data_IF_222049963860
#
_entry.id   IF_222049963860
#
_cell.length_a   1.000
_cell.length_b   1.000
_cell.length_c   1.000
_cell.angle_alpha   90.00
_cell.angle_beta   90.00
_cell.angle_gamma   90.00
#
_symmetry.space_group_name_H-M   'P 1'
#
loop_
_entity.id
_entity.type
_entity.pdbx_description
1 polymer ?
2 polymer ?
3 water ?
#
# COMPACT_ATOMS: atom_id res chain seq x y z
N UNK A 30 -0.03 -28.32 7.93
CA UNK A 30 -0.32 -26.92 8.33
C UNK A 30 -1.63 -26.47 7.70
N UNK A 31 -2.51 -25.75 8.42
CA UNK A 31 -3.75 -25.23 7.84
C UNK A 31 -3.53 -24.23 6.68
N UNK A 32 -2.31 -23.71 6.53
CA UNK A 32 -1.93 -22.74 5.46
C UNK A 32 -2.21 -23.36 4.08
N UNK A 33 -2.30 -24.69 4.00
CA UNK A 33 -2.52 -25.44 2.73
C UNK A 33 -3.94 -25.26 2.19
N UNK A 34 -4.96 -25.09 3.05
CA UNK A 34 -6.39 -25.13 2.62
C UNK A 34 -7.23 -23.97 3.18
N UNK A 35 -6.70 -23.20 4.13
CA UNK A 35 -7.37 -22.00 4.74
C UNK A 35 -7.25 -20.84 3.75
N UNK A 36 -8.36 -20.12 3.48
CA UNK A 36 -8.31 -18.80 2.80
C UNK A 36 -7.68 -17.79 3.77
N UNK A 37 -7.08 -16.74 3.24
CA UNK A 37 -6.36 -15.70 4.01
C UNK A 37 -7.30 -14.53 4.19
N UNK A 38 -7.90 -14.37 5.39
CA UNK A 38 -8.92 -13.34 5.59
C UNK A 38 -8.28 -11.95 5.60
N UNK A 39 -9.01 -10.96 5.07
CA UNK A 39 -8.62 -9.53 5.07
C UNK A 39 -9.14 -8.92 6.37
N UNK A 40 -8.47 -7.89 6.88
CA UNK A 40 -8.91 -7.15 8.09
C UNK A 40 -10.37 -6.73 7.90
N UNK A 41 -10.74 -6.24 6.71
CA UNK A 41 -12.11 -5.74 6.41
C UNK A 41 -12.77 -6.55 5.29
N UNK A 42 -14.10 -6.44 5.20
CA UNK A 42 -14.94 -6.92 4.09
C UNK A 42 -15.21 -5.73 3.18
N UNK A 43 -15.03 -5.89 1.88
CA UNK A 43 -15.12 -4.81 0.87
C UNK A 43 -16.22 -5.11 -0.14
N UNK A 44 -16.81 -4.04 -0.68
CA UNK A 44 -17.81 -4.05 -1.76
C UNK A 44 -17.20 -3.37 -2.98
N UNK A 45 -17.20 -4.05 -4.13
CA UNK A 45 -16.80 -3.48 -5.43
C UNK A 45 -18.07 -3.05 -6.17
N UNK A 46 -18.14 -1.76 -6.53
CA UNK A 46 -19.28 -1.16 -7.28
C UNK A 46 -18.83 -0.77 -8.69
N UNK A 47 -19.81 -0.69 -9.58
CA UNK A 47 -19.68 -0.18 -10.96
C UNK A 47 -20.75 0.89 -11.17
N UNK A 48 -20.44 1.94 -11.92
CA UNK A 48 -21.40 3.00 -12.31
C UNK A 48 -21.08 3.39 -13.75
N UNK A 49 -22.10 3.43 -14.61
CA UNK A 49 -22.05 3.98 -15.98
C UNK A 49 -22.97 5.21 -16.01
N UNK A 50 -22.44 6.41 -16.31
CA UNK A 50 -23.28 7.65 -16.32
C UNK A 50 -24.07 7.71 -17.62
N UNK A 51 -25.18 6.97 -17.67
CA UNK A 51 -26.22 7.04 -18.73
C UNK A 51 -27.24 8.09 -18.30
N UNK A 52 -27.06 9.34 -18.75
CA UNK A 52 -27.86 10.54 -18.35
C UNK A 52 -29.34 10.33 -18.69
N UNK A 53 -29.66 9.38 -19.57
CA UNK A 53 -31.04 9.00 -19.98
C UNK A 53 -31.74 8.23 -18.85
N UNK A 54 -30.98 7.60 -17.95
CA UNK A 54 -31.50 6.69 -16.90
C UNK A 54 -31.31 7.28 -15.50
N UNK A 55 -31.99 6.67 -14.53
CA UNK A 55 -31.89 6.88 -13.07
C UNK A 55 -30.54 6.36 -12.56
N UNK A 56 -29.95 7.03 -11.56
CA UNK A 56 -28.63 6.65 -11.01
C UNK A 56 -28.67 5.29 -10.30
N UNK A 57 -29.81 4.90 -9.72
CA UNK A 57 -29.95 3.58 -9.02
C UNK A 57 -29.85 2.45 -10.05
N UNK A 58 -30.37 2.66 -11.26
CA UNK A 58 -30.34 1.68 -12.36
C UNK A 58 -28.92 1.60 -12.93
N UNK A 59 -28.18 2.72 -12.88
CA UNK A 59 -26.83 2.87 -13.47
C UNK A 59 -25.76 2.30 -12.53
N UNK A 60 -26.10 2.10 -11.25
CA UNK A 60 -25.18 1.66 -10.17
C UNK A 60 -25.38 0.17 -9.94
N UNK A 61 -24.29 -0.59 -9.82
CA UNK A 61 -24.34 -2.06 -9.59
C UNK A 61 -23.29 -2.47 -8.56
N UNK A 62 -23.73 -3.17 -7.51
CA UNK A 62 -22.84 -3.97 -6.64
C UNK A 62 -22.37 -5.17 -7.46
N UNK A 63 -21.06 -5.28 -7.71
CA UNK A 63 -20.47 -6.41 -8.46
C UNK A 63 -20.39 -7.60 -7.50
N UNK A 64 -19.75 -7.42 -6.34
CA UNK A 64 -19.72 -8.40 -5.22
C UNK A 64 -18.93 -7.86 -4.03
N UNK A 65 -19.05 -8.58 -2.92
CA UNK A 65 -18.31 -8.36 -1.66
C UNK A 65 -17.34 -9.52 -1.47
N UNK A 66 -16.22 -9.25 -0.82
CA UNK A 66 -15.15 -10.25 -0.55
C UNK A 66 -14.49 -9.87 0.78
N UNK A 67 -13.92 -10.86 1.46
CA UNK A 67 -13.21 -10.69 2.76
C UNK A 67 -11.96 -11.57 2.82
N UNK A 68 -11.47 -12.05 1.66
CA UNK A 68 -10.21 -12.83 1.56
C UNK A 68 -9.38 -12.32 0.38
N UNK A 69 -8.07 -12.58 0.44
CA UNK A 69 -7.09 -12.36 -0.65
C UNK A 69 -7.55 -13.16 -1.87
N UNK A 70 -7.83 -14.45 -1.68
CA UNK A 70 -8.23 -15.37 -2.78
C UNK A 70 -9.46 -14.82 -3.50
N UNK A 71 -10.49 -14.39 -2.75
CA UNK A 71 -11.78 -13.92 -3.30
C UNK A 71 -11.58 -12.58 -4.03
N UNK A 72 -10.65 -11.75 -3.53
CA UNK A 72 -10.27 -10.47 -4.18
C UNK A 72 -9.67 -10.75 -5.58
N UNK A 73 -8.68 -11.63 -5.68
CA UNK A 73 -7.99 -11.94 -6.96
C UNK A 73 -8.95 -12.62 -7.95
N UNK A 74 -9.83 -13.52 -7.50
CA UNK A 74 -10.82 -14.18 -8.39
C UNK A 74 -11.69 -13.11 -9.04
N UNK A 75 -12.11 -12.12 -8.24
CA UNK A 75 -12.97 -10.99 -8.69
C UNK A 75 -12.19 -10.08 -9.63
N UNK A 76 -11.00 -9.63 -9.23
CA UNK A 76 -10.16 -8.68 -10.01
C UNK A 76 -9.83 -9.27 -11.38
N UNK A 77 -9.46 -10.54 -11.41
CA UNK A 77 -9.08 -11.28 -12.64
C UNK A 77 -10.30 -11.48 -13.56
N UNK A 78 -11.52 -11.34 -13.06
CA UNK A 78 -12.78 -11.63 -13.81
C UNK A 78 -13.30 -10.36 -14.47
N UNK A 79 -12.82 -9.18 -14.06
CA UNK A 79 -13.38 -7.89 -14.52
C UNK A 79 -12.39 -7.17 -15.43
N UNK A 80 -12.94 -6.27 -16.26
CA UNK A 80 -12.22 -5.36 -17.18
C UNK A 80 -11.24 -4.47 -16.39
N UNK A 81 -10.04 -4.25 -16.93
CA UNK A 81 -9.12 -3.16 -16.47
C UNK A 81 -9.81 -1.81 -16.72
N UNK A 82 -9.52 -0.82 -15.89
CA UNK A 82 -10.06 0.56 -15.97
C UNK A 82 -9.78 1.20 -17.35
N UNK A 83 -8.58 0.96 -17.89
CA UNK A 83 -8.13 1.48 -19.20
C UNK A 83 -8.94 0.87 -20.35
N UNK A 84 -9.70 -0.20 -20.10
CA UNK A 84 -10.52 -0.87 -21.15
C UNK A 84 -12.01 -0.53 -20.95
N UNK A 85 -12.36 0.29 -19.95
CA UNK A 85 -13.77 0.70 -19.72
C UNK A 85 -14.11 1.81 -20.72
N UNK A 86 -15.40 1.92 -21.08
CA UNK A 86 -15.95 3.01 -21.90
C UNK A 86 -15.91 4.29 -21.08
N UNK A 87 -15.59 5.46 -21.68
CA UNK A 87 -15.71 6.74 -20.97
C UNK A 87 -17.11 6.93 -20.32
N UNK A 88 -17.12 7.49 -19.12
CA UNK A 88 -18.31 7.67 -18.28
C UNK A 88 -18.51 6.53 -17.28
N UNK A 89 -17.59 5.57 -17.22
CA UNK A 89 -17.66 4.40 -16.31
C UNK A 89 -16.78 4.65 -15.07
N UNK A 90 -17.25 4.20 -13.92
CA UNK A 90 -16.52 4.21 -12.63
C UNK A 90 -16.53 2.81 -12.02
N UNK A 91 -15.47 2.48 -11.30
CA UNK A 91 -15.42 1.43 -10.25
C UNK A 91 -15.27 2.13 -8.89
N UNK A 92 -15.75 1.50 -7.84
CA UNK A 92 -15.44 1.90 -6.45
C UNK A 92 -15.19 0.65 -5.61
N UNK A 93 -14.30 0.77 -4.62
CA UNK A 93 -14.20 -0.19 -3.51
C UNK A 93 -14.45 0.54 -2.20
N UNK A 94 -15.48 0.12 -1.47
CA UNK A 94 -15.88 0.70 -0.16
C UNK A 94 -15.90 -0.39 0.88
N UNK A 95 -15.46 -0.08 2.11
CA UNK A 95 -15.66 -0.96 3.30
C UNK A 95 -17.14 -1.33 3.36
N UNK A 96 -17.44 -2.63 3.48
CA UNK A 96 -18.83 -3.12 3.73
C UNK A 96 -19.46 -2.29 4.85
N UNK A 97 -20.67 -1.78 4.64
CA UNK A 97 -21.38 -0.93 5.61
C UNK A 97 -21.28 0.54 5.26
N UNK A 98 -20.33 0.92 4.39
CA UNK A 98 -20.22 2.31 3.87
C UNK A 98 -20.70 2.30 2.41
N UNK A 99 -21.80 3.02 2.16
CA UNK A 99 -22.44 3.19 0.83
C UNK A 99 -21.51 4.01 -0.07
N UNK A 100 -21.47 3.70 -1.38
CA UNK A 100 -20.68 4.51 -2.33
C UNK A 100 -21.39 5.84 -2.61
N UNK A 101 -21.64 6.62 -1.56
CA UNK A 101 -22.42 7.89 -1.58
C UNK A 101 -21.79 8.86 -0.58
N UNK A 102 -21.64 10.12 -0.96
CA UNK A 102 -21.02 11.17 -0.10
C UNK A 102 -21.90 11.39 1.15
N UNK A 103 -23.21 11.22 1.04
CA UNK A 103 -24.21 11.50 2.10
C UNK A 103 -24.09 10.46 3.22
N UNK A 104 -23.56 9.27 2.94
CA UNK A 104 -23.31 8.20 3.95
C UNK A 104 -22.66 8.83 5.19
N UNK A 105 -23.02 8.34 6.38
CA UNK A 105 -22.58 8.89 7.69
C UNK A 105 -21.05 8.94 7.69
N UNK A 106 -20.39 7.95 7.08
CA UNK A 106 -18.92 7.77 7.18
C UNK A 106 -18.20 8.64 6.13
N UNK A 107 -18.93 9.19 5.14
CA UNK A 107 -18.35 9.99 4.03
C UNK A 107 -18.65 11.49 4.17
N UNK A 108 -19.80 11.88 4.75
CA UNK A 108 -20.34 13.26 4.57
C UNK A 108 -19.46 14.32 5.24
N UNK A 109 -18.70 13.99 6.28
CA UNK A 109 -17.74 14.95 6.92
C UNK A 109 -16.35 14.74 6.32
N UNK A 110 -16.26 13.89 5.29
CA UNK A 110 -15.00 13.37 4.75
C UNK A 110 -14.58 14.06 3.48
N UNK A 111 -13.57 13.49 2.81
CA UNK A 111 -13.10 13.92 1.48
C UNK A 111 -12.14 12.90 0.91
N UNK A 112 -11.43 13.28 -0.14
CA UNK A 112 -10.66 12.34 -0.98
C UNK A 112 -9.34 12.99 -1.43
N UNK A 113 -8.28 12.19 -1.45
CA UNK A 113 -7.05 12.46 -2.25
C UNK A 113 -7.35 12.19 -3.72
N UNK A 114 -7.14 13.19 -4.57
CA UNK A 114 -7.32 13.13 -6.05
C UNK A 114 -5.96 12.82 -6.70
N UNK A 115 -5.93 11.79 -7.55
CA UNK A 115 -4.86 11.54 -8.56
C UNK A 115 -5.50 11.79 -9.92
N UNK A 116 -5.03 12.80 -10.65
CA UNK A 116 -5.60 13.23 -11.97
C UNK A 116 -4.66 12.74 -13.06
N UNK A 117 -5.19 11.97 -14.00
CA UNK A 117 -4.40 11.34 -15.09
C UNK A 117 -4.82 11.94 -16.43
N UNK A 118 -3.85 12.38 -17.24
CA UNK A 118 -4.11 12.80 -18.65
C UNK A 118 -4.17 11.53 -19.51
N UNK A 119 -4.48 11.68 -20.81
CA UNK A 119 -4.78 10.55 -21.74
C UNK A 119 -3.51 9.67 -21.87
N UNK A 120 -2.34 10.29 -21.76
CA UNK A 120 -1.03 9.61 -21.82
C UNK A 120 -0.92 8.62 -20.66
N UNK A 121 -1.47 8.98 -19.50
CA UNK A 121 -1.36 8.18 -18.25
C UNK A 121 -2.46 7.11 -18.22
N UNK A 122 -3.55 7.29 -18.95
CA UNK A 122 -4.50 6.16 -19.21
C UNK A 122 -3.66 4.94 -19.58
N UNK A 123 -2.72 5.11 -20.51
CA UNK A 123 -1.93 4.02 -21.12
C UNK A 123 -0.91 3.47 -20.08
N UNK A 124 -0.24 4.36 -19.33
CA UNK A 124 0.99 4.03 -18.56
C UNK A 124 0.70 3.83 -17.06
N UNK A 125 -0.26 4.55 -16.47
CA UNK A 125 -0.40 4.64 -15.00
C UNK A 125 -1.77 4.14 -14.49
N UNK A 126 -2.85 4.29 -15.27
CA UNK A 126 -4.23 4.13 -14.74
C UNK A 126 -4.36 2.76 -14.04
N UNK A 127 -4.07 1.67 -14.75
CA UNK A 127 -4.28 0.30 -14.24
C UNK A 127 -3.37 0.03 -13.04
N UNK A 128 -2.07 0.30 -13.17
CA UNK A 128 -1.10 0.00 -12.07
C UNK A 128 -1.47 0.89 -10.86
N UNK A 129 -1.84 2.15 -11.07
CA UNK A 129 -2.23 3.08 -9.97
C UNK A 129 -3.50 2.58 -9.28
N UNK A 130 -4.47 2.07 -10.04
CA UNK A 130 -5.76 1.56 -9.47
C UNK A 130 -5.48 0.33 -8.63
N UNK A 131 -4.65 -0.59 -9.13
CA UNK A 131 -4.34 -1.84 -8.39
C UNK A 131 -3.52 -1.51 -7.14
N UNK A 132 -2.59 -0.55 -7.23
CA UNK A 132 -1.87 -0.04 -6.02
C UNK A 132 -2.90 0.40 -4.98
N UNK A 133 -3.92 1.14 -5.43
CA UNK A 133 -4.98 1.72 -4.55
C UNK A 133 -5.80 0.58 -3.93
N UNK A 134 -6.21 -0.40 -4.73
CA UNK A 134 -6.99 -1.55 -4.23
C UNK A 134 -6.21 -2.22 -3.09
N UNK A 135 -4.91 -2.46 -3.29
CA UNK A 135 -4.10 -3.25 -2.34
C UNK A 135 -3.73 -2.40 -1.12
N UNK A 136 -3.59 -1.08 -1.28
CA UNK A 136 -3.41 -0.15 -0.12
C UNK A 136 -4.65 -0.21 0.77
N UNK A 137 -5.85 -0.28 0.19
CA UNK A 137 -7.10 -0.40 0.99
C UNK A 137 -7.12 -1.77 1.68
N UNK A 138 -7.14 -2.87 0.92
CA UNK A 138 -7.42 -4.23 1.46
C UNK A 138 -6.20 -4.72 2.28
N UNK A 139 -5.01 -4.24 1.96
CA UNK A 139 -3.80 -4.48 2.77
C UNK A 139 -3.66 -3.55 3.97
N UNK A 140 -4.56 -2.60 4.17
CA UNK A 140 -4.53 -1.65 5.33
C UNK A 140 -3.14 -1.00 5.46
N UNK A 141 -2.67 -0.33 4.41
CA UNK A 141 -1.25 0.08 4.25
C UNK A 141 -0.97 1.40 4.98
N UNK A 142 -1.97 2.01 5.63
CA UNK A 142 -1.85 3.36 6.23
C UNK A 142 -1.79 3.23 7.76
N UNK A 143 -1.31 2.09 8.26
CA UNK A 143 -0.99 1.85 9.68
C UNK A 143 -2.25 2.04 10.52
N UNK A 144 -2.16 2.86 11.58
CA UNK A 144 -3.23 3.15 12.57
C UNK A 144 -4.39 3.87 11.87
N UNK A 145 -4.08 4.71 10.88
CA UNK A 145 -5.03 5.63 10.21
C UNK A 145 -5.78 4.91 9.09
N UNK A 146 -5.57 3.61 8.89
CA UNK A 146 -6.34 2.81 7.89
C UNK A 146 -7.83 2.83 8.24
N UNK A 147 -8.18 3.03 9.51
CA UNK A 147 -9.59 3.12 9.98
C UNK A 147 -10.27 4.39 9.45
N UNK A 148 -9.52 5.41 9.04
CA UNK A 148 -10.08 6.65 8.44
C UNK A 148 -10.49 6.38 6.99
N UNK A 149 -9.90 5.39 6.34
CA UNK A 149 -10.16 5.08 4.89
C UNK A 149 -11.55 4.47 4.79
N UNK A 150 -12.41 5.01 3.92
CA UNK A 150 -13.80 4.52 3.65
C UNK A 150 -13.82 3.70 2.36
N UNK A 151 -12.98 4.07 1.39
CA UNK A 151 -12.96 3.40 0.09
C UNK A 151 -12.16 4.17 -0.93
N UNK A 152 -12.27 3.79 -2.19
CA UNK A 152 -11.57 4.43 -3.33
C UNK A 152 -12.44 4.31 -4.58
N UNK A 153 -12.19 5.20 -5.53
CA UNK A 153 -13.00 5.40 -6.77
C UNK A 153 -12.02 5.68 -7.91
N UNK A 154 -12.25 5.01 -9.04
CA UNK A 154 -11.61 5.33 -10.35
C UNK A 154 -12.72 5.75 -11.31
N UNK A 155 -12.52 6.93 -11.92
CA UNK A 155 -13.40 7.51 -12.97
C UNK A 155 -12.64 7.43 -14.29
N UNK A 156 -13.20 6.73 -15.28
CA UNK A 156 -12.72 6.72 -16.69
C UNK A 156 -13.53 7.75 -17.47
N UNK A 157 -12.92 8.89 -17.81
CA UNK A 157 -13.54 9.98 -18.61
C UNK A 157 -12.70 10.23 -19.87
N UNK A 158 -13.32 10.81 -20.88
CA UNK A 158 -12.67 11.29 -22.13
C UNK A 158 -11.69 12.42 -21.78
N UNK A 159 -12.11 13.38 -20.96
CA UNK A 159 -11.34 14.61 -20.61
C UNK A 159 -10.22 14.31 -19.60
N UNK A 160 -10.11 13.05 -19.14
CA UNK A 160 -9.04 12.58 -18.22
C UNK A 160 -9.59 11.68 -17.13
N UNK A 161 -8.78 10.73 -16.65
CA UNK A 161 -9.18 9.74 -15.61
C UNK A 161 -8.72 10.26 -14.24
N UNK A 162 -9.42 9.86 -13.17
CA UNK A 162 -9.09 10.21 -11.77
C UNK A 162 -9.14 8.94 -10.92
N UNK A 163 -8.21 8.83 -9.97
CA UNK A 163 -8.31 7.88 -8.83
C UNK A 163 -8.37 8.72 -7.56
N UNK A 164 -9.21 8.31 -6.62
CA UNK A 164 -9.44 8.99 -5.33
C UNK A 164 -9.50 7.93 -4.22
N UNK A 165 -8.79 8.18 -3.11
CA UNK A 165 -9.00 7.47 -1.81
C UNK A 165 -9.90 8.36 -0.96
N UNK A 166 -11.04 7.82 -0.52
CA UNK A 166 -12.04 8.46 0.38
C UNK A 166 -11.69 8.19 1.85
N UNK A 167 -11.62 9.24 2.67
CA UNK A 167 -11.45 9.14 4.14
C UNK A 167 -12.67 9.80 4.82
N UNK A 168 -12.87 9.48 6.09
CA UNK A 168 -14.12 9.70 6.84
C UNK A 168 -14.24 11.13 7.42
N UNK A 169 -13.15 11.88 7.56
CA UNK A 169 -13.17 13.15 8.34
C UNK A 169 -12.03 14.09 7.94
N UNK A 170 -12.37 15.22 7.28
CA UNK A 170 -11.47 16.32 6.82
C UNK A 170 -10.72 16.99 7.98
N UNK A 171 -11.26 16.93 9.20
CA UNK A 171 -10.67 17.59 10.39
C UNK A 171 -9.48 16.78 10.92
N UNK A 172 -9.47 15.44 10.73
CA UNK A 172 -8.35 14.56 11.17
C UNK A 172 -7.13 14.84 10.29
N UNK A 173 -6.50 16.01 10.47
CA UNK A 173 -5.35 16.52 9.68
C UNK A 173 -4.21 15.49 9.69
N UNK A 174 -4.02 14.83 10.84
CA UNK A 174 -2.89 13.92 11.15
C UNK A 174 -3.06 12.64 10.32
N UNK A 175 -4.27 12.06 10.37
CA UNK A 175 -4.65 10.84 9.61
C UNK A 175 -4.63 11.13 8.11
N UNK A 176 -5.20 12.27 7.69
CA UNK A 176 -5.37 12.60 6.25
C UNK A 176 -4.00 12.77 5.59
N UNK A 177 -3.08 13.51 6.20
CA UNK A 177 -1.76 13.84 5.62
C UNK A 177 -0.88 12.58 5.64
N UNK A 178 -1.03 11.74 6.65
CA UNK A 178 -0.29 10.44 6.72
C UNK A 178 -0.77 9.58 5.54
N UNK A 179 -2.08 9.43 5.36
CA UNK A 179 -2.67 8.65 4.23
C UNK A 179 -2.12 9.20 2.91
N UNK A 180 -2.07 10.53 2.76
CA UNK A 180 -1.58 11.21 1.56
C UNK A 180 -0.13 10.87 1.28
N UNK A 181 0.73 11.04 2.29
CA UNK A 181 2.20 10.80 2.17
C UNK A 181 2.45 9.36 1.73
N UNK A 182 1.80 8.40 2.39
CA UNK A 182 2.03 6.94 2.18
C UNK A 182 1.52 6.56 0.78
N UNK A 183 0.35 7.04 0.39
CA UNK A 183 -0.23 6.82 -0.96
C UNK A 183 0.79 7.24 -2.02
N UNK A 184 1.33 8.45 -1.88
CA UNK A 184 2.31 9.06 -2.82
C UNK A 184 3.55 8.16 -2.93
N UNK A 185 4.08 7.71 -1.78
CA UNK A 185 5.26 6.78 -1.70
C UNK A 185 4.92 5.44 -2.38
N UNK A 186 3.73 4.90 -2.12
CA UNK A 186 3.31 3.57 -2.64
C UNK A 186 3.15 3.64 -4.16
N UNK A 187 2.73 4.80 -4.67
CA UNK A 187 2.51 5.06 -6.13
C UNK A 187 3.83 5.37 -6.84
N UNK A 188 4.87 5.73 -6.09
CA UNK A 188 6.18 6.14 -6.64
C UNK A 188 6.10 7.49 -7.32
N UNK A 189 5.28 8.40 -6.80
CA UNK A 189 5.22 9.82 -7.26
C UNK A 189 6.37 10.59 -6.60
N UNK A 190 7.16 11.34 -7.39
CA UNK A 190 8.27 12.13 -6.83
C UNK A 190 7.79 13.31 -6.00
N UNK A 191 8.67 13.96 -5.20
CA UNK A 191 8.23 15.02 -4.28
C UNK A 191 7.69 16.27 -5.00
N UNK A 192 8.16 16.55 -6.23
CA UNK A 192 7.75 17.74 -7.02
C UNK A 192 6.26 17.64 -7.37
N UNK A 193 5.77 16.43 -7.69
CA UNK A 193 4.34 16.16 -8.03
C UNK A 193 3.49 16.34 -6.77
N UNK A 194 2.54 17.27 -6.79
CA UNK A 194 1.65 17.59 -5.63
C UNK A 194 0.26 17.00 -5.88
N UNK A 195 -0.35 16.43 -4.85
CA UNK A 195 -1.76 15.96 -4.87
C UNK A 195 -2.54 16.70 -3.78
N UNK A 196 -3.85 16.86 -4.01
CA UNK A 196 -4.75 17.60 -3.12
C UNK A 196 -5.83 16.69 -2.54
N UNK A 197 -6.32 17.09 -1.36
CA UNK A 197 -7.47 16.50 -0.64
C UNK A 197 -8.62 17.52 -0.63
N UNK A 198 -9.80 17.11 -1.11
CA UNK A 198 -11.00 17.98 -1.28
C UNK A 198 -12.20 17.38 -0.52
N UNK A 199 -12.83 18.21 0.31
CA UNK A 199 -14.01 17.89 1.14
C UNK A 199 -15.18 17.48 0.23
N UNK A 200 -15.94 16.45 0.61
CA UNK A 200 -17.11 15.95 -0.16
C UNK A 200 -18.21 17.02 -0.14
N UNK A 201 -18.51 17.57 1.03
CA UNK A 201 -19.51 18.65 1.25
C UNK A 201 -19.18 19.84 0.34
N UNK A 202 -17.94 20.32 0.34
CA UNK A 202 -17.49 21.41 -0.57
C UNK A 202 -17.81 21.02 -2.02
N UNK A 203 -17.49 19.79 -2.41
CA UNK A 203 -17.65 19.32 -3.81
C UNK A 203 -19.14 19.35 -4.19
N UNK A 204 -19.99 18.62 -3.45
CA UNK A 204 -21.43 18.41 -3.76
C UNK A 204 -22.24 19.71 -3.61
N UNK A 205 -21.85 20.58 -2.68
CA UNK A 205 -22.76 21.54 -1.99
C UNK A 205 -22.33 23.00 -2.20
N UNK A 206 -21.03 23.30 -2.33
CA UNK A 206 -20.52 24.70 -2.46
C UNK A 206 -19.97 24.93 -3.87
N UNK A 207 -18.98 24.13 -4.28
CA UNK A 207 -18.16 24.32 -5.50
C UNK A 207 -17.90 22.96 -6.13
N UNK A 208 -18.38 22.73 -7.36
CA UNK A 208 -18.24 21.44 -8.05
C UNK A 208 -16.81 21.19 -8.45
N UNK A 209 -16.48 21.46 -9.72
CA UNK A 209 -15.13 21.26 -10.30
C UNK A 209 -14.13 22.28 -9.74
N UNK A 210 -14.61 23.43 -9.24
CA UNK A 210 -13.76 24.57 -8.80
C UNK A 210 -13.40 24.49 -7.31
N UNK A 211 -13.72 23.38 -6.63
CA UNK A 211 -13.45 23.21 -5.16
C UNK A 211 -11.94 23.13 -4.92
N UNK A 212 -11.47 23.76 -3.83
CA UNK A 212 -10.03 23.92 -3.52
C UNK A 212 -9.60 22.90 -2.47
N UNK A 213 -8.29 22.64 -2.42
CA UNK A 213 -7.67 21.61 -1.54
C UNK A 213 -7.64 22.13 -0.10
N UNK A 214 -8.05 21.28 0.86
CA UNK A 214 -7.86 21.50 2.31
C UNK A 214 -6.40 21.20 2.66
N UNK A 215 -5.82 20.18 2.02
CA UNK A 215 -4.43 19.73 2.23
C UNK A 215 -3.79 19.43 0.87
N UNK A 216 -2.46 19.46 0.85
CA UNK A 216 -1.60 19.02 -0.30
C UNK A 216 -0.42 18.24 0.29
N UNK A 217 0.16 17.35 -0.51
CA UNK A 217 1.29 16.46 -0.09
C UNK A 217 2.18 16.23 -1.32
N UNK B 36 10.52 -13.97 19.96
CA UNK B 36 9.67 -13.68 18.76
C UNK B 36 10.19 -12.47 17.99
N UNK B 37 10.24 -12.58 16.65
CA UNK B 37 10.48 -11.47 15.68
C UNK B 37 9.29 -11.41 14.71
N UNK B 38 8.53 -10.32 14.75
CA UNK B 38 7.34 -10.10 13.87
C UNK B 38 7.62 -8.87 12.99
N UNK B 39 7.62 -9.07 11.68
CA UNK B 39 7.86 -8.01 10.65
C UNK B 39 6.53 -7.61 10.01
N UNK B 40 6.48 -6.38 9.51
CA UNK B 40 5.31 -5.74 8.84
C UNK B 40 5.80 -4.57 7.98
N UNK B 41 4.89 -3.98 7.19
CA UNK B 41 5.14 -2.79 6.35
C UNK B 41 5.16 -3.10 4.87
N UNK B 42 4.88 -4.35 4.48
CA UNK B 42 5.10 -4.86 3.11
C UNK B 42 3.95 -4.52 2.18
N UNK B 43 3.69 -5.39 1.19
CA UNK B 43 2.61 -5.20 0.19
C UNK B 43 3.17 -4.72 -1.12
N UNK B 44 2.31 -4.16 -1.97
CA UNK B 44 2.66 -3.79 -3.37
C UNK B 44 3.14 -2.33 -3.40
N UNK B 45 4.20 -2.08 -4.16
CA UNK B 45 4.77 -0.71 -4.37
C UNK B 45 5.13 -0.60 -5.87
N UNK B 46 4.98 0.59 -6.44
CA UNK B 46 5.37 0.87 -7.83
C UNK B 46 6.88 1.11 -7.88
N UNK B 47 7.57 0.71 -8.98
CA UNK B 47 8.99 1.03 -9.16
C UNK B 47 9.29 2.49 -8.79
N UNK B 48 10.38 2.73 -8.07
CA UNK B 48 10.80 4.09 -7.64
C UNK B 48 10.11 4.49 -6.35
N UNK B 49 9.05 3.79 -5.95
CA UNK B 49 8.31 4.05 -4.71
C UNK B 49 9.15 3.75 -3.48
N UNK B 50 8.55 3.93 -2.29
CA UNK B 50 9.25 3.86 -0.98
C UNK B 50 8.39 3.11 0.04
N UNK B 51 9.06 2.40 0.93
CA UNK B 51 8.47 1.49 1.94
C UNK B 51 9.36 1.57 3.19
N UNK B 52 8.77 1.31 4.36
CA UNK B 52 9.50 1.13 5.63
C UNK B 52 8.99 -0.16 6.25
N UNK B 53 9.87 -1.16 6.37
CA UNK B 53 9.56 -2.41 7.11
C UNK B 53 9.92 -2.17 8.57
N UNK B 54 9.26 -2.90 9.47
CA UNK B 54 9.51 -2.92 10.93
C UNK B 54 9.66 -4.38 11.38
N UNK B 55 10.55 -4.61 12.35
CA UNK B 55 10.62 -5.90 13.09
C UNK B 55 10.64 -5.59 14.58
N UNK B 56 9.49 -5.75 15.23
CA UNK B 56 9.33 -5.72 16.71
C UNK B 56 9.90 -7.02 17.27
N UNK B 57 10.91 -6.93 18.15
CA UNK B 57 11.67 -8.10 18.67
C UNK B 57 11.41 -8.24 20.17
N UNK B 58 11.20 -9.48 20.61
CA UNK B 58 10.96 -9.86 22.04
C UNK B 58 11.62 -11.22 22.32
N UNK B 59 12.20 -11.37 23.50
CA UNK B 59 13.01 -12.56 23.89
C UNK B 59 14.41 -12.15 24.30
N UNK B 60 14.97 -11.08 23.69
CA UNK B 60 16.33 -10.54 23.95
C UNK B 60 16.40 -9.05 23.59
N UNK B 61 17.28 -8.30 24.24
CA UNK B 61 17.60 -6.88 23.92
C UNK B 61 18.39 -6.85 22.60
N UNK B 62 18.26 -5.77 21.84
CA UNK B 62 18.90 -5.63 20.50
C UNK B 62 20.19 -4.81 20.63
N UNK B 63 20.34 -4.01 21.71
CA UNK B 63 21.62 -3.35 22.06
C UNK B 63 22.67 -4.43 22.41
N UNK B 64 22.23 -5.58 22.93
CA UNK B 64 23.09 -6.73 23.27
C UNK B 64 23.77 -7.28 21.99
N UNK B 65 22.95 -7.68 20.99
CA UNK B 65 23.37 -8.49 19.82
C UNK B 65 23.40 -7.63 18.56
N UNK B 66 23.45 -8.29 17.40
CA UNK B 66 23.34 -7.70 16.04
C UNK B 66 22.10 -8.30 15.35
N UNK B 67 21.51 -7.54 14.44
CA UNK B 67 20.27 -7.91 13.69
C UNK B 67 20.51 -7.72 12.19
N UNK B 68 20.17 -8.75 11.42
CA UNK B 68 20.23 -8.77 9.94
C UNK B 68 18.82 -8.65 9.37
N UNK B 69 18.65 -7.83 8.32
CA UNK B 69 17.57 -8.03 7.33
C UNK B 69 18.06 -9.04 6.29
N UNK B 70 17.21 -10.01 5.97
CA UNK B 70 17.45 -11.08 4.96
C UNK B 70 16.21 -11.11 4.06
N UNK B 71 16.35 -11.55 2.82
CA UNK B 71 15.21 -11.61 1.86
C UNK B 71 15.36 -12.84 0.97
N UNK B 72 14.24 -13.40 0.53
CA UNK B 72 14.21 -14.50 -0.47
C UNK B 72 13.18 -14.15 -1.54
N UNK B 73 13.66 -13.80 -2.74
CA UNK B 73 12.86 -13.76 -3.98
C UNK B 73 12.39 -15.18 -4.31
N UNK B 74 11.19 -15.36 -4.89
CA UNK B 74 10.67 -16.70 -5.18
C UNK B 74 11.52 -17.37 -6.27
N UNK B 75 11.90 -18.64 -6.06
CA UNK B 75 12.83 -19.40 -6.94
C UNK B 75 14.29 -19.16 -6.58
N UNK B 76 14.63 -17.95 -6.13
CA UNK B 76 16.00 -17.54 -5.70
C UNK B 76 16.27 -18.04 -4.27
N UNK B 77 17.52 -17.97 -3.83
CA UNK B 77 17.98 -18.38 -2.49
C UNK B 77 18.06 -17.21 -1.54
N UNK B 78 18.30 -17.47 -0.26
CA UNK B 78 18.44 -16.44 0.80
C UNK B 78 19.48 -15.42 0.34
N UNK B 79 19.24 -14.13 0.58
CA UNK B 79 20.19 -13.03 0.30
C UNK B 79 20.26 -12.14 1.54
N UNK B 80 21.44 -12.01 2.13
CA UNK B 80 21.70 -11.00 3.18
C UNK B 80 21.45 -9.61 2.61
N UNK B 81 20.72 -8.76 3.33
CA UNK B 81 20.38 -7.38 2.88
C UNK B 81 21.22 -6.37 3.67
N UNK B 82 21.08 -6.34 4.99
CA UNK B 82 21.71 -5.31 5.85
C UNK B 82 21.81 -5.81 7.28
N UNK B 83 22.78 -5.28 8.02
CA UNK B 83 23.04 -5.61 9.43
C UNK B 83 23.11 -4.31 10.23
N UNK B 84 22.62 -4.36 11.47
CA UNK B 84 22.78 -3.27 12.45
C UNK B 84 23.22 -3.88 13.78
N UNK B 85 24.15 -3.21 14.45
CA UNK B 85 24.48 -3.45 15.89
C UNK B 85 23.97 -2.24 16.66
N UNK B 86 22.71 -2.32 17.16
CA UNK B 86 22.04 -1.18 17.81
C UNK B 86 22.85 -0.48 18.91
N UNK B 87 23.54 -1.24 19.76
CA UNK B 87 24.38 -0.73 20.89
C UNK B 87 25.28 0.42 20.41
N UNK B 88 25.92 0.29 19.25
CA UNK B 88 26.89 1.26 18.67
C UNK B 88 26.35 1.92 17.39
N UNK B 89 25.33 1.33 16.77
CA UNK B 89 24.66 1.89 15.58
C UNK B 89 25.49 1.75 14.31
N UNK B 90 26.50 0.87 14.31
CA UNK B 90 27.27 0.53 13.08
C UNK B 90 26.38 -0.33 12.16
N UNK B 91 26.46 -0.09 10.86
CA UNK B 91 25.63 -0.75 9.82
C UNK B 91 26.51 -1.17 8.65
N UNK B 92 26.16 -2.28 8.01
CA UNK B 92 26.67 -2.70 6.68
C UNK B 92 25.48 -3.14 5.82
N UNK B 93 25.65 -3.06 4.49
CA UNK B 93 24.61 -3.34 3.48
C UNK B 93 25.20 -4.27 2.43
N UNK B 94 24.39 -5.18 1.88
CA UNK B 94 24.70 -5.87 0.61
C UNK B 94 24.90 -4.80 -0.47
N UNK B 95 25.76 -5.06 -1.46
CA UNK B 95 26.04 -4.12 -2.59
C UNK B 95 24.74 -3.80 -3.33
N UNK B 96 23.88 -4.80 -3.54
CA UNK B 96 22.63 -4.72 -4.34
C UNK B 96 21.69 -3.62 -3.81
N UNK B 97 21.88 -3.13 -2.58
CA UNK B 97 20.91 -2.22 -1.91
C UNK B 97 21.61 -0.96 -1.38
N UNK B 98 22.93 -0.85 -1.44
CA UNK B 98 23.68 0.31 -0.88
C UNK B 98 23.18 1.59 -1.56
N UNK B 99 22.93 2.65 -0.78
CA UNK B 99 22.52 3.97 -1.29
C UNK B 99 21.01 4.13 -1.35
N UNK B 100 20.26 3.02 -1.32
CA UNK B 100 18.79 2.97 -1.53
C UNK B 100 18.08 2.60 -0.22
N UNK B 101 18.57 1.58 0.50
CA UNK B 101 17.96 1.07 1.75
C UNK B 101 18.75 1.63 2.94
N UNK B 102 18.07 1.83 4.08
CA UNK B 102 18.68 2.27 5.36
C UNK B 102 18.10 1.43 6.50
N UNK B 103 18.93 0.62 7.14
CA UNK B 103 18.61 -0.11 8.41
C UNK B 103 18.84 0.86 9.58
N UNK B 104 18.01 0.76 10.61
CA UNK B 104 18.05 1.62 11.81
C UNK B 104 17.28 0.89 12.92
N UNK B 105 17.37 1.37 14.16
CA UNK B 105 16.77 0.68 15.34
C UNK B 105 16.34 1.67 16.41
N UNK B 106 15.50 1.19 17.32
CA UNK B 106 15.04 1.90 18.55
C UNK B 106 15.07 0.87 19.69
N UNK B 107 16.03 1.02 20.61
CA UNK B 107 16.22 0.14 21.80
C UNK B 107 15.10 0.42 22.82
N UNK B 108 14.53 1.64 22.79
CA UNK B 108 13.34 2.01 23.59
C UNK B 108 12.14 1.16 23.16
N UNK B 109 12.02 0.86 21.85
CA UNK B 109 10.90 0.03 21.29
C UNK B 109 11.36 -1.42 21.07
N UNK B 110 12.67 -1.68 21.07
CA UNK B 110 13.27 -3.01 20.76
C UNK B 110 12.82 -3.42 19.35
N UNK B 111 12.94 -2.51 18.40
CA UNK B 111 12.51 -2.71 17.00
C UNK B 111 13.59 -2.19 16.05
N UNK B 112 13.84 -2.92 14.97
CA UNK B 112 14.73 -2.50 13.86
C UNK B 112 13.83 -2.22 12.63
N UNK B 113 14.21 -1.22 11.85
CA UNK B 113 13.50 -0.78 10.63
C UNK B 113 14.40 -0.98 9.41
N UNK B 114 13.79 -0.98 8.22
CA UNK B 114 14.49 -0.91 6.92
C UNK B 114 13.72 0.06 6.01
N UNK B 115 14.18 1.30 5.95
CA UNK B 115 13.72 2.27 4.93
C UNK B 115 14.17 1.75 3.57
N UNK B 116 13.25 1.65 2.61
CA UNK B 116 13.50 1.10 1.26
C UNK B 116 13.06 2.13 0.22
N UNK B 117 14.00 2.91 -0.32
CA UNK B 117 13.75 3.97 -1.33
C UNK B 117 14.18 3.44 -2.70
N UNK B 118 13.69 4.07 -3.77
CA UNK B 118 14.04 3.77 -5.19
C UNK B 118 13.87 2.27 -5.46
N UNK B 119 12.74 1.71 -5.04
CA UNK B 119 12.47 0.26 -5.16
C UNK B 119 12.46 -0.14 -6.64
N UNK B 120 13.00 -1.32 -6.96
CA UNK B 120 12.98 -1.93 -8.31
C UNK B 120 12.31 -3.30 -8.23
N UNK B 121 11.95 -3.85 -9.39
CA UNK B 121 11.31 -5.18 -9.54
C UNK B 121 12.12 -6.25 -8.81
N UNK B 122 13.45 -6.17 -8.89
CA UNK B 122 14.41 -7.17 -8.32
C UNK B 122 14.37 -7.16 -6.79
N UNK B 123 13.85 -6.11 -6.14
CA UNK B 123 13.71 -6.06 -4.67
C UNK B 123 12.53 -6.92 -4.20
N UNK B 124 11.69 -7.37 -5.13
CA UNK B 124 10.53 -8.27 -4.86
C UNK B 124 11.06 -9.48 -4.09
N UNK B 125 10.65 -9.64 -2.84
CA UNK B 125 11.11 -10.72 -1.94
C UNK B 125 10.26 -10.73 -0.67
N UNK B 126 10.30 -11.85 0.04
CA UNK B 126 9.94 -11.95 1.49
C UNK B 126 11.18 -11.43 2.25
N UNK B 127 10.99 -10.39 3.06
CA UNK B 127 12.04 -9.74 3.89
C UNK B 127 11.80 -10.12 5.35
N UNK B 128 12.79 -10.70 6.03
CA UNK B 128 12.67 -11.03 7.49
C UNK B 128 13.95 -10.65 8.24
N UNK B 129 13.84 -10.55 9.55
CA UNK B 129 14.97 -10.28 10.47
C UNK B 129 15.41 -11.61 11.10
N UNK B 130 16.68 -11.69 11.47
CA UNK B 130 17.29 -12.80 12.23
C UNK B 130 18.46 -12.30 13.05
N UNK B 131 18.83 -13.04 14.10
CA UNK B 131 20.11 -12.82 14.82
C UNK B 131 21.17 -13.68 14.14
N UNK B 132 22.19 -13.05 13.53
CA UNK B 132 23.23 -13.79 12.83
C UNK B 132 24.23 -14.40 13.82
N UNK B 133 24.82 -15.55 13.46
CA UNK B 133 25.86 -16.26 14.24
C UNK B 133 27.17 -16.18 13.48
N UNK B 134 27.80 -15.00 13.40
CA UNK B 134 29.06 -14.87 12.67
C UNK B 134 30.20 -15.58 13.42
N UNK B 135 31.15 -16.15 12.67
CA UNK B 135 32.39 -16.79 13.18
C UNK B 135 33.49 -16.63 12.12
N UNK B 136 34.73 -16.96 12.47
CA UNK B 136 35.86 -16.95 11.53
C UNK B 136 35.43 -17.61 10.21
N UNK B 137 35.57 -16.87 9.10
CA UNK B 137 35.25 -17.36 7.74
C UNK B 137 33.81 -17.09 7.35
N UNK B 138 32.92 -16.83 8.32
CA UNK B 138 31.46 -16.61 8.12
C UNK B 138 31.02 -15.31 8.80
N UNK B 139 31.17 -14.17 8.10
CA UNK B 139 30.95 -12.80 8.64
C UNK B 139 29.67 -12.23 8.05
N UNK B 140 29.67 -12.02 6.73
CA UNK B 140 28.55 -11.43 5.97
C UNK B 140 28.18 -12.42 4.86
N UNK B 141 27.04 -12.20 4.21
CA UNK B 141 26.44 -13.15 3.23
C UNK B 141 26.34 -14.52 3.91
N UNK B 142 25.81 -14.53 5.15
CA UNK B 142 25.52 -15.76 5.93
C UNK B 142 24.06 -15.72 6.35
N UNK B 143 23.11 -15.58 5.39
CA UNK B 143 21.69 -15.44 5.73
C UNK B 143 21.09 -16.69 6.40
N UNK B 144 21.61 -17.89 6.10
CA UNK B 144 21.16 -19.17 6.72
C UNK B 144 21.77 -19.35 8.12
N UNK B 145 22.81 -18.57 8.46
CA UNK B 145 23.58 -18.67 9.73
C UNK B 145 22.91 -17.78 10.79
N UNK B 146 21.68 -18.13 11.15
CA UNK B 146 20.81 -17.35 12.08
C UNK B 146 20.13 -18.35 13.01
N UNK B 147 19.97 -18.02 14.29
CA UNK B 147 19.25 -18.90 15.26
C UNK B 147 17.77 -18.49 15.27
N UNK B 148 17.46 -17.36 15.91
CA UNK B 148 16.09 -16.80 16.03
C UNK B 148 15.74 -16.07 14.74
N UNK B 149 14.53 -16.30 14.23
CA UNK B 149 14.10 -15.99 12.84
C UNK B 149 12.67 -15.45 12.85
N UNK B 150 12.40 -14.38 12.08
CA UNK B 150 11.04 -13.86 11.83
C UNK B 150 10.34 -14.63 10.73
N UNK B 151 9.03 -14.48 10.61
CA UNK B 151 8.23 -15.16 9.55
C UNK B 151 8.37 -14.36 8.24
N UNK B 152 8.56 -13.04 8.35
CA UNK B 152 8.81 -12.14 7.20
C UNK B 152 7.56 -11.43 6.75
N UNK B 153 7.73 -10.45 5.87
CA UNK B 153 6.68 -9.64 5.19
C UNK B 153 7.02 -9.62 3.71
N UNK B 154 6.07 -10.04 2.85
CA UNK B 154 6.23 -10.02 1.37
C UNK B 154 6.22 -8.57 0.90
N UNK B 155 7.24 -8.16 0.15
CA UNK B 155 7.29 -6.88 -0.61
C UNK B 155 7.27 -7.23 -2.09
N UNK B 156 6.32 -6.66 -2.84
CA UNK B 156 6.22 -6.82 -4.31
C UNK B 156 6.41 -5.46 -4.99
N UNK B 157 7.44 -5.35 -5.83
CA UNK B 157 7.68 -4.13 -6.65
C UNK B 157 7.38 -4.49 -8.10
N UNK B 158 6.34 -3.88 -8.66
CA UNK B 158 5.84 -4.17 -10.02
C UNK B 158 5.02 -2.97 -10.49
N UNK B 159 5.11 -2.68 -11.79
CA UNK B 159 4.25 -1.72 -12.53
C UNK B 159 3.23 -2.49 -13.39
N UNK B 160 3.13 -3.81 -13.21
CA UNK B 160 2.11 -4.65 -13.86
C UNK B 160 0.73 -4.39 -13.28
N UNK B 161 -0.31 -4.91 -13.94
CA UNK B 161 -1.73 -4.76 -13.56
C UNK B 161 -2.36 -6.15 -13.41
N UNK B 162 -1.54 -7.21 -13.37
CA UNK B 162 -1.96 -8.61 -13.15
C UNK B 162 -1.42 -9.11 -11.81
N UNK B 163 -2.00 -10.20 -11.29
CA UNK B 163 -1.68 -10.85 -10.00
C UNK B 163 -0.18 -11.16 -9.91
#
# INVERSE_FOLDING_TARGET
MATVEPETTPTPNPPTTEEEKTESNQEVANPEHYIKHPLQNRWALWFFKNDKSKTWQANLRLISKFDTVEDFWALYNHIQLSSNLMPGCDYSLFKDGIEPMWEDEKNKRGGRWLITLNKQQRRSDLDRFWLETLLCLIGESFDDYSDDVCGAVVNVRAKGDKIAIWTTECENREAVTHIGRVYKERLGLPPKIVIGYQSHADTATKSGSTTKNRFVV
MKYLLPTAAAGLLLLAAQPAMAMDIGINSDPMSEVQLVESGGGLVQPGGSLRLSSAISGFSISSTSIDWVRQAPGKGLEWVARISPSSGSTSYADSVKGRFTISADTSKNTVYLQMNSLRAEDTAVYYTGRPLPEMGFFTQIPAMVDYRGQGTLVTVSSGAAEQKLISEEDLHHHHHHH
#
